data_IF_036717942258
#
_entry.id   IF_036717942258
#
_cell.length_a   1.000
_cell.length_b   1.000
_cell.length_c   1.000
_cell.angle_alpha   90.00
_cell.angle_beta   90.00
_cell.angle_gamma   90.00
#
_symmetry.space_group_name_H-M   'P 1'
#
loop_
_entity.id
_entity.type
_entity.pdbx_description
1 polymer ?
#
# COMPACT_ATOMS: atom_id res chain seq x y z
N UNK A 1 33.71 7.58 -20.47
CA UNK A 1 32.84 8.48 -19.06
C UNK A 1 32.68 9.83 -19.94
N UNK A 2 32.42 10.17 -21.47
CA UNK A 2 32.02 11.43 -21.81
C UNK A 2 30.93 11.84 -22.46
N UNK A 3 30.04 10.36 -22.84
CA UNK A 3 29.17 10.14 -23.85
C UNK A 3 27.88 10.26 -23.01
N UNK A 4 27.39 10.14 -22.30
CA UNK A 4 26.51 9.99 -21.31
C UNK A 4 25.88 11.70 -21.18
N UNK A 5 26.71 11.99 -20.69
CA UNK A 5 26.58 13.81 -20.15
C UNK A 5 26.03 14.69 -21.92
N UNK A 6 25.81 14.28 -22.57
CA UNK A 6 25.48 14.82 -23.98
C UNK A 6 24.01 14.17 -24.15
N UNK A 7 23.48 12.93 -23.73
CA UNK A 7 21.77 12.78 -23.99
C UNK A 7 20.79 13.16 -22.97
N UNK A 8 21.05 13.03 -21.55
CA UNK A 8 20.30 13.80 -20.96
C UNK A 8 19.84 15.36 -21.23
N UNK A 9 20.92 16.10 -21.82
CA UNK A 9 21.01 17.41 -22.00
C UNK A 9 19.97 17.34 -23.18
N UNK A 10 19.48 16.88 -24.04
CA UNK A 10 19.40 16.96 -25.64
C UNK A 10 18.03 16.82 -25.02
N UNK A 11 17.65 15.32 -23.87
CA UNK A 11 16.11 14.90 -24.17
C UNK A 11 15.45 16.06 -22.93
N UNK A 12 15.82 16.93 -22.10
CA UNK A 12 15.51 17.65 -21.52
C UNK A 12 14.92 18.88 -22.26
N UNK A 13 15.99 19.70 -23.00
CA UNK A 13 16.31 20.67 -23.77
C UNK A 13 14.53 20.05 -24.54
N UNK A 14 14.35 18.78 -25.32
CA UNK A 14 13.30 19.09 -26.64
C UNK A 14 11.84 18.81 -25.70
N UNK A 15 11.99 18.65 -24.41
CA UNK A 15 10.36 19.17 -23.15
C UNK A 15 10.58 20.30 -23.18
N UNK A 16 11.30 20.93 -22.64
CA UNK A 16 11.52 22.07 -21.94
C UNK A 16 11.04 23.22 -23.01
N UNK A 17 11.36 22.93 -24.34
CA UNK A 17 10.79 23.88 -25.36
C UNK A 17 9.39 23.39 -26.11
N UNK A 18 8.76 22.88 -25.36
CA UNK A 18 7.56 22.08 -25.71
C UNK A 18 6.53 23.22 -25.03
N UNK A 19 6.75 23.63 -23.80
CA UNK A 19 5.93 24.68 -23.32
C UNK A 19 6.09 26.23 -22.96
N UNK A 20 6.92 26.61 -24.22
CA UNK A 20 7.72 27.61 -24.19
C UNK A 20 6.63 28.74 -25.67
N UNK A 21 5.56 28.57 -25.43
CA UNK A 21 4.65 29.16 -26.64
C UNK A 21 2.93 29.82 -26.49
N UNK A 22 2.60 30.38 -25.52
CA UNK A 22 1.52 31.01 -25.50
C UNK A 22 1.54 32.46 -24.15
N UNK A 23 2.48 33.28 -24.83
CA UNK A 23 2.17 34.57 -24.53
C UNK A 23 1.93 35.69 -25.16
N UNK A 24 0.78 36.39 -25.19
CA UNK A 24 0.20 37.70 -25.10
C UNK A 24 0.12 37.74 -26.86
N UNK A 25 -0.76 37.90 -27.62
CA UNK A 25 -1.48 38.84 -28.65
C UNK A 25 -2.82 38.80 -28.75
N UNK A 26 -2.77 40.20 -27.63
CA UNK A 26 -4.17 41.09 -27.86
C UNK A 26 -3.85 41.87 -29.05
N UNK A 27 -4.44 41.77 -29.54
CA UNK A 27 -4.49 42.81 -30.75
C UNK A 27 -5.66 44.25 -30.54
N UNK A 28 -5.09 45.05 -30.74
CA UNK A 28 -5.67 46.54 -29.95
C UNK A 28 -6.93 46.68 -31.42
N UNK A 29 -8.28 47.10 -31.50
CA UNK A 29 -9.27 47.85 -32.33
C UNK A 29 -10.29 48.41 -31.01
N UNK A 30 -10.57 49.75 -30.81
CA UNK A 30 -11.44 50.45 -29.91
C UNK A 30 -12.51 50.62 -30.52
N UNK A 31 -14.20 50.72 -29.37
CA UNK A 31 -15.36 51.20 -29.15
C UNK A 31 -16.09 50.36 -28.19
N UNK A 32 -16.79 50.77 -27.19
CA UNK A 32 -17.28 52.12 -26.72
C UNK A 32 -16.78 52.52 -25.14
N UNK A 33 -16.45 53.47 -24.48
CA UNK A 33 -16.95 54.74 -24.36
C UNK A 33 -18.93 53.74 -23.60
N UNK A 34 -19.19 53.15 -22.35
CA UNK A 34 -18.99 54.27 -21.26
C UNK A 34 -20.08 53.70 -19.79
N UNK A 35 -20.05 54.36 -18.70
CA UNK A 35 -19.89 55.37 -18.37
C UNK A 35 -19.64 54.93 -16.69
N UNK A 36 -18.10 55.61 -15.44
CA UNK A 36 -18.91 56.03 -14.34
C UNK A 36 -18.82 54.89 -13.41
N UNK A 37 -18.38 54.81 -12.21
CA UNK A 37 -18.01 55.09 -10.96
C UNK A 37 -19.39 54.71 -10.46
N UNK A 38 -18.85 53.83 -9.41
CA UNK A 38 -18.92 54.33 -7.87
C UNK A 38 -18.64 52.95 -6.84
N UNK A 39 -17.68 53.54 -5.62
CA UNK A 39 -17.42 52.71 -5.16
C UNK A 39 -18.97 52.31 -3.88
N UNK A 40 -18.71 51.17 -3.19
CA UNK A 40 -19.43 50.69 -2.14
C UNK A 40 -18.72 49.66 -1.03
N UNK A 41 -17.90 49.71 -0.61
CA UNK A 41 -17.41 49.09 0.75
C UNK A 41 -18.47 48.99 1.41
N UNK A 42 -19.00 48.09 1.70
CA UNK A 42 -19.76 47.95 3.16
C UNK A 42 -20.02 46.46 3.66
N UNK A 43 -19.42 46.15 4.75
CA UNK A 43 -19.98 44.59 5.77
C UNK A 43 -20.83 44.61 6.38
N UNK A 44 -21.03 43.01 6.86
CA UNK A 44 -21.92 43.16 8.49
C UNK A 44 -23.40 42.01 7.84
N UNK A 45 -23.38 41.18 8.54
CA UNK A 45 -24.28 40.89 9.11
C UNK A 45 -26.12 40.92 8.65
N UNK A 46 -26.86 39.49 8.63
CA UNK A 46 -27.66 38.60 9.21
C UNK A 46 -28.85 39.66 9.68
N UNK A 47 -29.84 38.65 8.74
CA UNK A 47 -30.97 38.37 9.76
C UNK A 47 -32.00 38.88 9.16
N UNK A 48 -33.11 38.26 8.34
CA UNK A 48 -34.77 37.71 8.86
C UNK A 48 -35.61 39.06 8.21
N UNK A 49 -36.62 39.06 7.59
CA UNK A 49 -37.77 39.24 7.53
C UNK A 49 -38.74 38.24 6.25
N UNK A 50 -39.11 37.47 6.01
CA UNK A 50 -40.91 36.93 6.26
C UNK A 50 -41.61 37.60 5.42
N UNK A 51 -41.92 37.00 4.16
CA UNK A 51 -43.03 36.87 3.78
C UNK A 51 -44.38 37.52 3.32
N UNK A 52 -45.09 36.87 2.52
CA UNK A 52 -46.50 37.25 1.91
C UNK A 52 -46.57 38.41 0.42
N UNK A 53 -46.01 38.28 -0.33
CA UNK A 53 -47.24 38.80 -1.61
C UNK A 53 -47.66 37.22 -2.44
N UNK A 54 -48.78 36.87 -2.51
CA UNK A 54 -49.31 36.25 -3.44
C UNK A 54 -49.69 36.89 -4.72
N UNK A 55 -49.00 35.82 -6.01
CA UNK A 55 -49.78 36.73 -7.36
C UNK A 55 -49.67 35.23 -8.45
N UNK A 56 -50.56 34.86 -8.49
CA UNK A 56 -51.23 33.76 -9.10
C UNK A 56 -51.22 34.39 -11.24
N UNK A 57 -50.23 33.83 -12.03
CA UNK A 57 -50.63 34.32 -13.55
C UNK A 57 -50.34 32.92 -13.39
N UNK A 58 -51.23 32.50 -14.25
CA UNK A 58 -51.51 30.98 -14.90
C UNK A 58 -51.58 31.20 -16.58
N UNK A 59 -50.43 31.15 -17.56
CA UNK A 59 -51.13 31.03 -19.28
C UNK A 59 -49.80 30.29 -19.76
N UNK A 60 -49.95 28.72 -19.43
CA UNK A 60 -49.89 27.99 -20.57
C UNK A 60 -49.21 28.52 -22.58
N UNK A 61 -48.43 27.48 -22.39
CA UNK A 61 -48.06 26.91 -23.81
C UNK A 61 -46.55 27.44 -24.61
N UNK A 62 -45.51 26.81 -23.93
CA UNK A 62 -44.71 26.44 -25.52
C UNK A 62 -44.21 25.21 -25.16
N UNK A 63 -44.17 24.00 -25.43
CA UNK A 63 -43.13 22.97 -25.80
C UNK A 63 -42.42 23.06 -26.58
N UNK A 64 -40.71 23.48 -26.78
CA UNK A 64 -40.46 23.49 -28.17
C UNK A 64 -38.62 22.55 -27.26
N UNK A 65 -38.02 21.90 -28.40
CA UNK A 65 -36.59 21.42 -28.53
C UNK A 65 -35.60 21.09 -26.89
N UNK A 66 -35.90 20.40 -26.49
CA UNK A 66 -34.57 19.26 -26.16
C UNK A 66 -33.44 19.76 -26.70
N UNK A 67 -32.66 20.55 -25.80
CA UNK A 67 -31.42 21.29 -26.26
C UNK A 67 -29.97 19.73 -25.81
N UNK A 68 -29.18 19.63 -27.03
CA UNK A 68 -28.64 18.24 -26.60
C UNK A 68 -26.98 18.86 -25.59
N UNK A 69 -27.37 17.38 -25.12
CA UNK A 69 -26.12 17.41 -24.11
C UNK A 69 -25.10 18.59 -23.82
N UNK A 70 -25.69 18.95 -22.61
CA UNK A 70 -25.21 20.12 -21.75
C UNK A 70 -24.19 18.97 -21.12
N UNK A 71 -23.01 18.85 -21.29
CA UNK A 71 -21.92 17.94 -21.17
C UNK A 71 -21.98 19.19 -19.79
N UNK A 72 -22.46 18.16 -18.56
CA UNK A 72 -22.04 18.68 -17.03
C UNK A 72 -20.59 18.34 -16.84
N UNK A 73 -19.59 19.43 -16.97
CA UNK A 73 -18.43 18.87 -17.01
C UNK A 73 -18.80 18.68 -15.19
N UNK A 74 -18.57 17.72 -14.82
CA UNK A 74 -18.50 16.78 -13.89
C UNK A 74 -16.71 17.29 -13.44
N UNK A 75 -16.96 18.26 -12.55
CA UNK A 75 -15.47 18.33 -11.57
C UNK A 75 -15.31 17.53 -11.00
N UNK A 76 -14.52 15.86 -11.58
CA UNK A 76 -14.08 15.17 -10.55
C UNK A 76 -13.95 15.75 -9.33
N UNK A 77 -14.37 14.88 -8.12
CA UNK A 77 -14.03 15.24 -6.65
C UNK A 77 -12.55 15.46 -7.00
N UNK A 78 -11.96 16.08 -6.65
CA UNK A 78 -10.83 16.38 -6.00
C UNK A 78 -9.99 15.71 -5.42
N UNK A 79 -9.35 14.12 -5.62
CA UNK A 79 -8.99 13.27 -4.73
C UNK A 79 -8.31 14.03 -3.56
N UNK A 80 -8.62 14.26 -2.28
CA UNK A 80 -7.60 15.36 -1.28
C UNK A 80 -6.53 15.02 -1.24
N UNK A 81 -5.78 15.97 -2.30
CA UNK A 81 -4.25 15.72 -2.28
C UNK A 81 -3.55 14.89 -1.35
N UNK A 82 -3.15 14.17 -1.08
CA UNK A 82 -1.76 13.26 0.20
C UNK A 82 -1.16 14.96 0.54
N UNK A 83 -1.48 15.11 1.75
CA UNK A 83 -0.56 16.55 2.45
C UNK A 83 1.05 16.29 1.88
N UNK A 84 1.07 17.89 1.34
CA UNK A 84 1.98 17.76 0.37
C UNK A 84 3.58 17.99 1.27
N UNK A 85 3.55 17.59 2.52
CA UNK A 85 4.60 17.75 3.43
C UNK A 85 5.72 16.56 3.40
N UNK A 86 5.77 15.74 1.77
CA UNK A 86 6.25 14.36 1.92
C UNK A 86 7.55 14.46 1.31
N UNK A 87 8.47 15.47 1.86
CA UNK A 87 9.80 15.44 0.82
C UNK A 87 10.71 14.20 0.20
N UNK A 88 10.26 13.57 0.52
CA UNK A 88 11.24 11.85 0.41
C UNK A 88 10.44 11.04 -0.36
N UNK A 89 11.36 10.64 -1.57
CA UNK A 89 10.81 9.75 -2.33
C UNK A 89 12.01 8.68 -2.10
N UNK A 90 10.77 7.51 -2.41
CA UNK A 90 11.32 6.05 -2.37
C UNK A 90 11.70 5.64 -3.84
N UNK A 91 12.89 5.32 -3.66
CA UNK A 91 13.46 5.07 -5.24
C UNK A 91 13.93 3.38 -5.71
N UNK A 92 13.20 2.44 -6.13
CA UNK A 92 13.16 0.97 -5.85
C UNK A 92 13.40 0.46 -7.35
N UNK A 93 14.10 -0.61 -7.76
CA UNK A 93 14.18 -1.47 -8.96
C UNK A 93 15.89 -1.54 -8.70
N UNK A 94 16.70 -0.72 -8.19
CA UNK A 94 18.13 -0.49 -7.87
C UNK A 94 19.01 -1.60 -8.24
N UNK A 95 19.85 -2.32 -8.37
CA UNK A 95 20.55 -3.26 -8.39
C UNK A 95 21.37 -3.45 -6.99
N UNK A 96 21.05 -4.71 -6.37
CA UNK A 96 21.55 -4.98 -4.81
C UNK A 96 22.94 -5.64 -4.53
N UNK A 97 23.67 -5.62 -5.59
CA UNK A 97 24.88 -6.00 -5.87
C UNK A 97 26.01 -5.01 -5.46
N UNK A 98 26.05 -3.78 -5.92
CA UNK A 98 26.13 -2.49 -5.59
C UNK A 98 26.39 -1.96 -4.53
N UNK A 99 27.63 -1.40 -3.78
CA UNK A 99 28.50 -0.73 -2.29
C UNK A 99 27.16 0.36 -2.43
N UNK A 100 27.09 0.52 -1.00
CA UNK A 100 26.07 1.57 -0.24
C UNK A 100 26.59 3.09 -0.93
N UNK A 101 27.95 3.62 -0.24
CA UNK A 101 28.69 4.31 -1.04
C UNK A 101 28.45 4.66 -2.17
N UNK A 102 29.05 3.99 -2.82
CA UNK A 102 28.85 4.47 -4.54
C UNK A 102 27.03 4.21 -5.04
N UNK A 103 26.24 3.27 -4.56
CA UNK A 103 24.87 3.78 -4.49
C UNK A 103 24.72 5.53 -4.55
N UNK A 104 25.09 5.67 -3.20
CA UNK A 104 25.04 7.18 -2.35
C UNK A 104 25.18 7.95 -3.34
N UNK A 105 26.22 8.14 -4.08
CA UNK A 105 26.96 8.55 -5.02
C UNK A 105 26.47 9.04 -6.36
N UNK A 106 25.67 7.43 -7.27
CA UNK A 106 25.37 8.28 -8.25
C UNK A 106 23.82 8.58 -7.82
N UNK A 107 23.21 8.52 -6.55
CA UNK A 107 21.69 8.86 -6.55
C UNK A 107 22.50 10.67 -6.37
N UNK A 108 23.17 11.07 -5.64
CA UNK A 108 23.40 12.21 -5.45
C UNK A 108 23.26 12.78 -7.08
N UNK A 109 24.74 12.60 -8.10
CA UNK A 109 25.02 13.14 -9.12
C UNK A 109 23.72 12.75 -10.01
N UNK A 110 22.61 11.77 -10.42
CA UNK A 110 21.53 11.82 -10.80
C UNK A 110 20.14 12.62 -10.54
N UNK A 111 19.82 12.37 -8.94
CA UNK A 111 19.01 13.63 -8.28
C UNK A 111 18.91 14.66 -8.15
N UNK A 112 20.41 14.98 -7.85
CA UNK A 112 20.51 16.50 -7.78
C UNK A 112 20.62 17.29 -8.77
N UNK A 113 20.43 17.30 -10.19
CA UNK A 113 19.83 17.84 -11.29
C UNK A 113 18.49 18.11 -11.31
N UNK A 114 17.61 17.62 -10.19
CA UNK A 114 16.68 18.29 -9.96
C UNK A 114 16.14 19.44 -8.57
N UNK A 115 16.85 19.07 -7.73
CA UNK A 115 16.80 19.66 -6.66
C UNK A 115 17.82 19.58 -5.28
N UNK A 116 17.92 20.05 -4.55
CA UNK A 116 18.82 20.07 -2.68
C UNK A 116 18.57 18.70 -2.20
N UNK A 117 19.42 18.09 -2.06
CA UNK A 117 19.10 16.86 -1.31
C UNK A 117 19.77 17.10 0.01
N UNK A 118 19.04 16.83 1.13
CA UNK A 118 19.39 16.60 2.79
C UNK A 118 19.94 15.62 2.33
N UNK A 119 19.34 14.52 2.60
CA UNK A 119 19.50 12.66 2.90
C UNK A 119 19.63 12.10 1.73
N UNK A 120 20.32 10.61 1.92
CA UNK A 120 20.25 9.71 1.42
C UNK A 120 20.28 8.47 2.01
N UNK A 121 19.00 7.54 2.42
CA UNK A 121 19.25 6.62 3.19
C UNK A 121 19.01 5.07 1.83
N UNK A 122 20.17 4.58 2.27
CA UNK A 122 20.40 3.39 1.13
C UNK A 122 20.63 2.21 2.50
N UNK A 123 19.67 1.46 2.34
CA UNK A 123 20.62 -0.02 3.17
C UNK A 123 20.23 -1.51 3.10
N UNK A 124 21.21 -2.22 3.35
CA UNK A 124 21.45 -3.83 2.70
C UNK A 124 20.68 -4.91 3.30
N UNK A 125 19.73 -4.22 4.10
CA UNK A 125 18.75 -5.54 4.64
C UNK A 125 18.12 -6.01 4.02
N UNK A 126 17.84 -7.41 4.08
CA UNK A 126 16.96 -8.66 2.71
C UNK A 126 15.20 -7.62 2.60
N UNK A 127 15.05 -7.18 3.61
CA UNK A 127 13.49 -6.00 3.37
C UNK A 127 13.70 -4.80 2.47
N UNK A 128 15.14 -3.88 2.76
CA UNK A 128 15.44 -2.76 1.76
C UNK A 128 16.29 -2.71 0.99
N UNK A 129 16.98 -3.95 0.71
CA UNK A 129 17.75 -4.05 -0.75
C UNK A 129 16.86 -3.84 -1.75
N UNK A 130 17.74 -3.28 -2.45
CA UNK A 130 17.32 -2.66 -4.02
C UNK A 130 16.50 -1.49 -3.95
N UNK A 131 16.39 -0.68 -2.52
CA UNK A 131 15.48 0.23 -2.75
C UNK A 131 16.43 1.67 -2.06
N UNK A 132 16.29 2.67 -2.32
CA UNK A 132 16.89 3.93 -1.68
C UNK A 132 15.63 4.87 -1.22
N UNK A 133 15.85 5.97 -0.32
CA UNK A 133 15.59 6.85 -0.23
C UNK A 133 15.56 8.67 -0.54
N UNK A 134 15.22 9.34 -1.04
CA UNK A 134 16.08 10.29 -1.38
C UNK A 134 15.42 11.54 -0.68
N UNK A 135 15.27 12.56 -0.01
CA UNK A 135 14.87 13.75 1.00
C UNK A 135 15.41 15.04 0.05
N UNK A 136 14.73 15.77 -0.61
CA UNK A 136 14.58 17.12 -1.16
C UNK A 136 14.33 17.71 -0.19
N UNK A 137 14.78 19.17 -0.33
CA UNK A 137 14.81 20.18 0.12
C UNK A 137 13.64 20.85 0.09
N UNK A 138 12.30 20.69 -1.26
CA UNK A 138 11.03 21.05 -1.47
C UNK A 138 10.47 20.12 -1.75
N UNK A 139 9.07 19.75 -1.82
CA UNK A 139 8.64 18.91 -2.44
C UNK A 139 7.97 19.36 -3.67
N UNK A 140 7.80 20.40 -3.83
CA UNK A 140 8.09 20.37 -5.59
C UNK A 140 9.15 19.93 -6.45
N UNK A 141 10.45 20.11 -6.24
CA UNK A 141 11.84 19.42 -6.25
C UNK A 141 11.33 17.64 -6.03
N UNK A 142 10.58 16.82 -5.58
CA UNK A 142 10.62 15.60 -5.60
C UNK A 142 9.57 15.13 -6.37
N UNK A 143 8.20 16.24 -6.64
CA UNK A 143 7.97 15.87 -7.63
C UNK A 143 7.78 15.97 -9.21
N UNK A 144 9.04 16.89 -9.32
CA UNK A 144 9.88 17.28 -10.80
C UNK A 144 10.66 16.15 -11.20
N UNK A 145 11.54 15.68 -9.97
CA UNK A 145 12.31 14.35 -9.99
C UNK A 145 11.77 13.15 -10.11
N UNK A 146 10.60 12.96 -9.71
CA UNK A 146 9.31 11.51 -9.71
C UNK A 146 9.17 11.52 -11.68
N UNK A 147 8.72 12.70 -11.75
CA UNK A 147 8.52 12.47 -13.23
C UNK A 147 9.36 12.47 -14.51
N UNK A 148 10.58 12.68 -13.86
CA UNK A 148 11.26 13.28 -14.98
C UNK A 148 12.34 11.76 -14.65
N UNK A 149 12.20 10.90 -13.87
CA UNK A 149 13.40 9.53 -13.41
C UNK A 149 12.58 8.28 -13.71
N UNK A 150 11.15 8.53 -13.51
CA UNK A 150 10.01 7.60 -13.60
C UNK A 150 10.85 6.61 -14.55
N UNK A 151 11.35 5.35 -14.20
CA UNK A 151 11.93 4.25 -15.33
C UNK A 151 13.46 4.48 -15.99
N UNK A 152 13.98 5.53 -15.65
CA UNK A 152 15.23 5.92 -15.58
C UNK A 152 16.07 4.62 -15.09
N UNK A 153 17.13 4.35 -16.52
CA UNK A 153 17.66 3.15 -15.86
C UNK A 153 19.07 3.61 -15.21
N UNK A 154 18.58 3.46 -14.11
CA UNK A 154 20.04 3.79 -12.83
C UNK A 154 20.74 2.42 -12.90
N UNK A 155 21.91 2.26 -12.93
CA UNK A 155 23.09 1.21 -12.74
C UNK A 155 22.67 0.04 -13.93
N UNK A 156 21.91 0.31 -15.25
CA UNK A 156 21.17 -0.20 -16.02
C UNK A 156 20.20 -1.08 -15.26
N UNK A 157 19.24 -0.85 -14.48
CA UNK A 157 17.78 -1.29 -14.20
C UNK A 157 16.97 -0.05 -13.83
N UNK A 158 15.85 -0.58 -14.64
CA UNK A 158 14.43 0.57 -14.66
C UNK A 158 14.26 0.80 -13.61
N UNK A 159 14.80 2.61 -12.57
CA UNK A 159 13.72 2.52 -11.44
C UNK A 159 12.22 3.14 -11.18
N UNK A 160 11.82 2.13 -10.49
CA UNK A 160 10.22 3.08 -9.74
C UNK A 160 10.20 3.65 -8.66
N UNK A 161 9.78 5.50 -8.84
CA UNK A 161 10.04 6.31 -8.07
C UNK A 161 8.71 6.32 -7.48
N UNK A 162 8.50 6.60 -6.20
CA UNK A 162 6.88 7.11 -5.66
C UNK A 162 7.43 7.96 -4.34
N UNK A 163 6.45 9.09 -3.70
CA UNK A 163 5.85 9.16 -3.07
C UNK A 163 6.30 8.20 -1.35
N UNK A 164 7.30 8.74 -0.30
CA UNK A 164 7.38 7.89 0.85
C UNK A 164 6.19 7.77 1.66
N UNK A 165 5.68 6.67 2.30
CA UNK A 165 4.57 6.51 3.55
C UNK A 165 5.09 7.20 4.58
N UNK A 166 5.96 7.84 4.55
CA UNK A 166 6.21 8.04 6.29
C UNK A 166 7.73 9.26 6.11
N UNK A 167 7.52 10.46 7.04
CA UNK A 167 8.26 11.31 6.76
C UNK A 167 9.68 11.07 6.99
N UNK A 168 10.72 11.39 6.83
CA UNK A 168 12.11 11.43 7.26
C UNK A 168 12.37 11.56 8.69
N UNK A 169 13.65 11.41 8.89
CA UNK A 169 14.27 11.66 10.08
C UNK A 169 15.21 13.22 10.17
N UNK A 170 15.36 13.27 8.75
CA UNK A 170 16.17 14.71 8.45
C UNK A 170 14.61 15.86 7.75
N UNK A 171 13.75 15.63 7.59
CA UNK A 171 12.54 15.91 7.28
C UNK A 171 12.25 16.38 8.66
N UNK A 172 11.93 16.16 9.68
CA UNK A 172 11.58 16.41 11.13
C UNK A 172 12.70 17.36 11.70
N UNK A 173 13.91 16.96 11.49
CA UNK A 173 15.31 17.68 12.19
C UNK A 173 15.00 19.35 11.76
N UNK A 174 14.59 19.14 10.43
CA UNK A 174 14.70 20.41 9.79
C UNK A 174 13.57 21.32 10.61
N UNK A 175 12.21 20.79 10.35
CA UNK A 175 10.90 21.26 10.70
C UNK A 175 10.30 21.51 11.50
N UNK A 176 10.19 20.02 12.39
CA UNK A 176 10.38 20.44 13.92
C UNK A 176 11.75 20.45 15.01
N UNK A 177 12.55 19.91 14.68
CA UNK A 177 13.94 20.44 15.63
C UNK A 177 14.38 19.02 15.86
N UNK A 178 15.54 18.66 17.06
CA UNK A 178 16.08 18.18 17.34
C UNK A 178 15.33 17.11 18.31
N UNK A 179 14.63 17.97 19.15
CA UNK A 179 14.00 17.34 20.31
C UNK A 179 12.58 16.29 19.79
N UNK A 180 12.21 16.82 18.48
CA UNK A 180 10.80 16.16 17.95
C UNK A 180 11.55 14.82 17.51
N UNK A 181 12.69 14.93 16.98
CA UNK A 181 13.35 13.59 16.23
C UNK A 181 13.69 12.77 17.39
N UNK A 182 14.11 13.23 18.20
CA UNK A 182 14.57 12.70 19.51
C UNK A 182 13.29 11.67 20.54
N UNK A 183 11.85 12.00 20.17
CA UNK A 183 10.74 11.40 20.70
C UNK A 183 10.34 10.48 19.19
N UNK A 184 10.18 10.69 18.03
CA UNK A 184 9.92 10.30 17.09
C UNK A 184 10.95 8.83 16.65
N UNK A 185 12.44 9.28 17.08
CA UNK A 185 12.91 8.13 16.95
C UNK A 185 12.89 7.22 18.29
N UNK A 186 12.25 7.63 19.62
CA UNK A 186 11.81 6.96 20.58
C UNK A 186 10.70 5.77 20.68
N UNK A 187 9.97 6.52 19.28
CA UNK A 187 8.59 5.69 19.35
C UNK A 187 8.93 4.61 18.08
N UNK A 188 9.98 4.76 17.25
CA UNK A 188 9.97 4.01 16.35
C UNK A 188 10.72 2.72 17.28
N UNK A 189 11.31 2.86 17.87
CA UNK A 189 12.05 2.21 18.66
C UNK A 189 11.27 1.49 19.85
N UNK A 190 10.46 1.47 20.60
CA UNK A 190 9.42 1.63 21.43
C UNK A 190 9.06 0.49 20.45
N UNK A 191 8.33 0.54 19.32
CA UNK A 191 7.42 -0.25 18.74
C UNK A 191 8.01 -1.62 17.85
N UNK A 192 9.47 -1.05 17.24
CA UNK A 192 10.34 -2.18 16.80
C UNK A 192 10.50 -3.42 18.07
N UNK A 193 10.48 -2.98 19.64
CA UNK A 193 10.98 -3.50 20.48
C UNK A 193 9.90 -3.95 21.34
N UNK A 194 8.84 -3.71 21.22
CA UNK A 194 7.53 -3.65 21.43
C UNK A 194 7.13 -5.35 20.41
N UNK A 195 7.43 -4.93 18.95
CA UNK A 195 7.34 -6.04 18.31
C UNK A 195 8.28 -7.27 18.33
N UNK A 196 9.14 -7.04 19.04
CA UNK A 196 10.47 -7.81 18.81
C UNK A 196 10.31 -8.95 20.20
N UNK A 197 9.65 -7.98 20.88
CA UNK A 197 9.08 -8.55 22.41
C UNK A 197 8.19 -9.60 22.08
N UNK A 198 7.29 -9.60 21.66
CA UNK A 198 6.37 -10.35 21.18
C UNK A 198 6.39 -11.60 20.19
N UNK A 199 7.43 -11.11 19.48
CA UNK A 199 8.32 -12.40 18.74
C UNK A 199 8.95 -13.15 19.61
N UNK A 200 9.64 -12.72 20.48
CA UNK A 200 10.20 -13.43 21.49
C UNK A 200 9.14 -14.26 22.34
N UNK A 201 8.09 -13.94 22.86
CA UNK A 201 7.34 -14.37 23.75
C UNK A 201 6.46 -15.63 22.92
N UNK A 202 6.47 -15.62 21.66
CA UNK A 202 5.83 -16.02 20.64
C UNK A 202 7.45 -17.17 20.79
N UNK A 203 8.07 -17.02 20.55
CA UNK A 203 9.17 -18.21 20.53
C UNK A 203 9.53 -18.83 21.55
N UNK A 204 9.52 -17.86 22.76
CA UNK A 204 9.53 -19.10 23.96
C UNK A 204 8.54 -19.14 24.76
N UNK A 205 7.08 -18.91 23.97
CA UNK A 205 5.67 -19.78 24.32
C UNK A 205 6.16 -20.99 23.25
N UNK A 206 7.16 -21.75 22.83
CA UNK A 206 7.20 -23.15 21.79
C UNK A 206 7.28 -24.12 22.78
N UNK A 207 6.79 -24.95 23.24
CA UNK A 207 7.18 -26.28 24.40
C UNK A 207 8.32 -26.50 23.89
N UNK A 208 9.73 -26.02 24.71
CA UNK A 208 10.86 -27.56 24.88
C UNK A 208 10.77 -28.24 25.14
N UNK A 209 10.99 -29.08 24.42
CA UNK A 209 10.87 -30.88 24.66
C UNK A 209 12.02 -31.22 25.99
N UNK A 210 11.68 -31.35 27.01
CA UNK A 210 12.54 -31.63 28.10
C UNK A 210 13.52 -33.25 28.03
N UNK A 211 14.40 -32.84 28.33
CA UNK A 211 15.56 -33.90 28.08
C UNK A 211 14.60 -34.99 28.64
N UNK A 212 14.71 -36.71 28.26
CA UNK A 212 14.31 -37.79 28.75
C UNK A 212 15.10 -38.26 29.40
N UNK A 213 15.55 -39.05 30.80
CA UNK A 213 16.54 -39.39 31.29
C UNK A 213 16.13 -40.81 30.50
N UNK A 214 17.21 -41.86 30.72
CA UNK A 214 17.96 -42.86 29.43
C UNK A 214 17.03 -44.52 29.79
N UNK A 215 16.52 -44.74 28.81
CA UNK A 215 16.41 -46.34 28.84
C UNK A 215 15.95 -46.36 27.62
N UNK A 216 16.69 -47.67 26.40
CA UNK A 216 16.78 -48.28 24.93
C UNK A 216 16.98 -48.10 24.05
N UNK A 217 17.36 -48.97 23.34
CA UNK A 217 17.57 -48.76 21.94
C UNK A 217 16.88 -48.93 20.34
N UNK A 218 16.58 -47.98 19.34
CA UNK A 218 17.02 -48.71 18.18
C UNK A 218 16.91 -47.34 16.89
N UNK A 219 17.99 -47.47 16.42
CA UNK A 219 18.37 -46.27 14.78
C UNK A 219 17.65 -44.78 14.58
N UNK A 220 18.07 -44.35 13.69
CA UNK A 220 17.33 -42.83 13.60
C UNK A 220 17.44 -43.25 11.52
N UNK A 221 16.65 -42.82 10.58
CA UNK A 221 17.15 -41.25 9.97
C UNK A 221 16.05 -40.12 9.59
N UNK A 222 16.95 -39.19 10.01
CA UNK A 222 16.12 -37.75 9.69
C UNK A 222 15.36 -37.80 8.70
N UNK A 223 13.81 -36.77 9.10
CA UNK A 223 13.99 -35.21 8.61
C UNK A 223 12.92 -34.07 9.38
N UNK A 224 12.79 -33.13 9.63
CA UNK A 224 12.59 -31.90 9.78
C UNK A 224 11.04 -32.22 9.82
N UNK A 225 10.35 -32.75 11.30
CA UNK A 225 8.98 -31.43 11.41
C UNK A 225 9.09 -30.56 12.16
N UNK A 226 8.38 -29.40 11.70
CA UNK A 226 8.12 -27.84 12.51
C UNK A 226 6.84 -28.40 13.75
N UNK A 227 7.03 -28.67 14.77
CA UNK A 227 5.53 -27.84 15.31
C UNK A 227 4.72 -26.76 14.75
N UNK A 228 3.41 -27.50 14.27
CA UNK A 228 2.92 -25.94 14.00
C UNK A 228 2.39 -25.07 14.84
N UNK A 229 2.62 -24.15 14.42
CA UNK A 229 2.31 -22.78 15.06
C UNK A 229 1.02 -22.39 15.37
N UNK A 230 0.44 -23.26 16.39
CA UNK A 230 -1.06 -22.73 17.57
C UNK A 230 -1.55 -21.60 17.25
N UNK A 231 -0.81 -20.50 17.70
CA UNK A 231 -1.13 -19.23 18.02
C UNK A 231 -1.52 -18.46 16.47
N UNK A 232 -1.51 -19.06 14.92
CA UNK A 232 -1.30 -18.10 14.28
C UNK A 232 -2.24 -18.39 13.36
N UNK A 233 -3.92 -19.28 13.92
CA UNK A 233 -4.92 -19.27 12.69
C UNK A 233 -5.96 -18.72 13.10
N UNK A 234 -5.83 -18.39 14.85
CA UNK A 234 -7.59 -17.53 15.24
C UNK A 234 -7.58 -16.36 14.27
N UNK A 235 -6.41 -15.40 14.19
CA UNK A 235 -6.68 -14.14 13.22
C UNK A 235 -6.77 -13.85 11.94
N UNK A 236 -7.16 -15.52 11.30
CA UNK A 236 -7.00 -15.30 9.73
C UNK A 236 -8.58 -14.85 9.12
N UNK A 237 -8.86 -13.76 8.65
CA UNK A 237 -9.87 -13.52 7.83
C UNK A 237 -11.36 -14.65 7.46
N UNK A 238 -12.40 -14.38 7.71
CA UNK A 238 -13.76 -15.46 6.94
C UNK A 238 -13.10 -16.10 6.08
N UNK A 239 -13.08 -17.07 5.20
CA UNK A 239 -12.68 -17.49 3.87
C UNK A 239 -13.22 -18.64 3.86
N UNK A 240 -14.52 -18.86 2.37
CA UNK A 240 -14.62 -20.29 1.30
C UNK A 240 -14.13 -21.06 1.31
N UNK A 241 -12.55 -21.07 1.58
CA UNK A 241 -11.98 -22.15 1.06
C UNK A 241 -11.02 -22.24 2.94
N UNK A 242 -10.75 -23.45 3.18
CA UNK A 242 -10.18 -24.32 4.18
C UNK A 242 -9.31 -25.13 4.40
N UNK A 243 -8.16 -25.03 5.10
CA UNK A 243 -6.94 -25.71 4.92
C UNK A 243 -7.39 -26.72 6.22
N UNK A 244 -7.34 -28.35 6.07
CA UNK A 244 -7.84 -29.74 6.82
C UNK A 244 -6.18 -30.22 7.23
N UNK A 245 -6.22 -30.20 8.44
CA UNK A 245 -4.44 -30.85 8.77
C UNK A 245 -4.82 -31.79 9.94
N UNK A 246 -3.95 -32.62 10.38
CA UNK A 246 -3.93 -33.44 11.20
C UNK A 246 -4.70 -34.87 11.12
N UNK A 247 -5.22 -35.21 9.93
CA UNK A 247 -6.64 -36.34 9.97
C UNK A 247 -5.65 -37.63 9.92
N UNK A 248 -6.07 -38.62 10.13
CA UNK A 248 -5.68 -39.85 9.95
C UNK A 248 -5.38 -40.18 8.08
N UNK A 249 -4.42 -41.14 7.64
CA UNK A 249 -4.11 -41.56 6.30
C UNK A 249 -5.52 -42.10 6.10
N UNK A 250 -6.18 -42.99 6.82
CA UNK A 250 -7.30 -43.56 6.25
C UNK A 250 -8.65 -42.81 5.43
N UNK A 251 -8.50 -41.26 5.82
CA UNK A 251 -10.04 -40.33 5.88
C UNK A 251 -9.49 -39.86 4.47
N UNK A 252 -9.88 -40.39 3.39
CA UNK A 252 -9.41 -40.26 1.55
C UNK A 252 -10.57 -39.04 1.53
N UNK A 253 -10.12 -38.63 -0.05
CA UNK A 253 -11.16 -37.42 -0.59
C UNK A 253 -12.70 -38.05 -0.33
N UNK A 254 -13.53 -39.09 -0.23
CA UNK A 254 -14.40 -39.40 -0.23
C UNK A 254 -15.03 -39.39 1.43
N UNK A 255 -14.28 -39.85 2.20
CA UNK A 255 -15.00 -39.22 3.68
C UNK A 255 -14.98 -38.26 3.77
N UNK A 256 -14.01 -37.08 3.92
CA UNK A 256 -13.34 -36.23 4.40
C UNK A 256 -14.68 -35.34 3.50
N UNK A 257 -14.97 -35.79 2.08
CA UNK A 257 -16.17 -35.22 1.35
C UNK A 257 -17.63 -35.60 2.32
N UNK A 258 -17.25 -36.87 2.49
CA UNK A 258 -18.77 -36.84 3.14
C UNK A 258 -19.17 -36.13 4.47
N UNK A 259 -17.85 -35.74 5.69
CA UNK A 259 -17.44 -35.37 6.68
C UNK A 259 -18.15 -33.59 6.39
N UNK A 260 -17.31 -33.14 5.22
CA UNK A 260 -17.92 -31.49 5.19
C UNK A 260 -19.11 -31.37 4.14
N UNK A 261 -19.74 -32.04 3.42
CA UNK A 261 -20.92 -32.20 2.85
C UNK A 261 -22.34 -31.93 3.58
N UNK A 262 -21.87 -32.13 5.14
CA UNK A 262 -22.69 -31.86 6.02
C UNK A 262 -23.13 -30.32 6.34
N UNK A 263 -22.57 -29.21 6.03
CA UNK A 263 -22.08 -28.00 6.42
C UNK A 263 -22.96 -27.36 5.04
N UNK A 264 -24.22 -26.31 5.02
CA UNK A 264 -24.28 -26.09 3.74
C UNK A 264 -23.21 -24.94 3.17
N UNK A 265 -23.30 -25.02 1.33
CA UNK A 265 -22.43 -24.49 0.62
C UNK A 265 -21.38 -25.10 0.07
N UNK A 266 -21.36 -26.69 0.56
CA UNK A 266 -20.02 -27.06 0.34
C UNK A 266 -20.04 -27.54 -1.12
N UNK A 267 -18.37 -27.39 -1.79
CA UNK A 267 -18.41 -27.71 -3.30
C UNK A 267 -17.90 -29.14 -3.06
N UNK A 268 -16.33 -28.93 -2.84
CA UNK A 268 -15.52 -29.80 -3.09
C UNK A 268 -14.32 -30.35 -1.92
N UNK A 269 -14.09 -30.98 -1.83
CA UNK A 269 -12.45 -31.73 -1.11
C UNK A 269 -11.08 -32.30 -1.98
N UNK A 270 -10.39 -30.76 -1.81
CA UNK A 270 -9.00 -31.68 -2.55
C UNK A 270 -8.00 -32.31 -1.55
N UNK A 271 -7.71 -33.23 -1.99
CA UNK A 271 -6.10 -34.05 -1.15
C UNK A 271 -5.47 -33.63 -1.63
N UNK A 272 -4.25 -33.13 -0.98
CA UNK A 272 -2.76 -33.18 -1.82
C UNK A 272 -2.08 -34.68 -1.34
N UNK A 273 -2.17 -34.97 -3.05
CA UNK A 273 -0.76 -35.75 -3.15
C UNK A 273 0.48 -35.32 -2.76
N UNK A 274 1.05 -36.89 -2.22
CA UNK A 274 2.63 -36.37 -1.73
C UNK A 274 2.43 -35.75 -0.16
N UNK A 275 1.43 -35.14 0.44
CA UNK A 275 0.93 -34.94 2.10
C UNK A 275 -0.12 -35.30 2.30
N UNK A 276 0.58 -36.69 3.06
CA UNK A 276 -0.64 -37.06 4.03
C UNK A 276 -1.03 -36.12 5.82
N UNK A 277 -2.23 -35.91 5.79
CA UNK A 277 -2.53 -35.47 6.96
C UNK A 277 -3.23 -33.86 6.07
N UNK A 278 -3.46 -33.49 4.53
CA UNK A 278 -3.05 -32.31 4.46
C UNK A 278 -4.22 -32.03 3.37
N UNK A 279 -5.53 -31.69 3.07
CA UNK A 279 -6.37 -31.35 2.32
C UNK A 279 -6.85 -30.04 2.46
N UNK A 280 -7.43 -29.45 1.30
CA UNK A 280 -8.73 -28.18 1.23
C UNK A 280 -9.73 -28.64 0.79
N UNK A 281 -10.53 -27.65 1.62
CA UNK A 281 -12.17 -28.19 1.59
C UNK A 281 -12.46 -26.29 1.03
N UNK A 282 -13.46 -26.45 0.05
CA UNK A 282 -14.07 -25.12 -0.48
C UNK A 282 -15.45 -25.26 -0.32
N UNK A 283 -15.92 -23.74 0.00
CA UNK A 283 -17.30 -23.73 0.24
C UNK A 283 -17.73 -22.39 -1.28
N UNK A 284 -18.83 -22.54 -1.38
CA UNK A 284 -19.51 -21.31 -2.00
C UNK A 284 -19.59 -19.93 -1.63
N UNK A 285 -19.36 -20.00 0.06
CA UNK A 285 -19.69 -18.90 0.88
C UNK A 285 -18.64 -18.61 1.95
N UNK A 286 -18.18 -17.71 2.40
CA UNK A 286 -17.68 -17.60 3.87
C UNK A 286 -18.33 -17.99 5.32
N UNK A 287 -19.67 -17.97 5.08
CA UNK A 287 -20.31 -18.17 5.56
C UNK A 287 -20.42 -19.92 6.59
N UNK A 288 -20.79 -20.77 4.91
CA UNK A 288 -20.55 -22.02 5.32
C UNK A 288 -18.91 -23.07 5.55
N UNK A 289 -18.37 -22.21 5.08
CA UNK A 289 -16.43 -22.40 5.48
C UNK A 289 -16.52 -22.26 7.09
N UNK A 290 -16.97 -20.85 7.75
CA UNK A 290 -17.38 -20.56 8.90
C UNK A 290 -17.51 -21.38 9.90
N UNK A 291 -19.11 -21.98 9.80
CA UNK A 291 -19.59 -23.01 10.33
C UNK A 291 -19.21 -24.26 10.15
N UNK A 292 -17.81 -24.48 9.35
CA UNK A 292 -17.72 -26.44 9.23
C UNK A 292 -16.23 -26.01 9.60
N UNK A 293 -15.73 -24.78 9.69
CA UNK A 293 -14.28 -25.02 10.10
C UNK A 293 -14.94 -24.73 11.82
N UNK A 294 -15.83 -23.96 12.55
CA UNK A 294 -16.04 -24.04 14.38
C UNK A 294 -16.68 -25.73 14.37
N UNK A 295 -17.35 -26.10 14.03
CA UNK A 295 -18.00 -27.57 14.11
C UNK A 295 -17.07 -28.65 13.96
N UNK A 296 -15.77 -28.66 12.93
CA UNK A 296 -15.23 -29.66 12.73
C UNK A 296 -13.56 -29.70 13.72
N UNK A 297 -13.27 -27.93 13.65
CA UNK A 297 -11.80 -27.82 14.64
C UNK A 297 -11.49 -28.34 15.86
N UNK A 298 -10.86 -29.29 16.06
CA UNK A 298 -10.39 -29.80 16.82
C UNK A 298 -11.71 -31.29 17.14
N UNK A 299 -12.29 -31.61 15.97
CA UNK A 299 -13.00 -33.13 15.80
C UNK A 299 -11.85 -34.45 16.32
N UNK A 300 -12.41 -35.12 16.73
CA UNK A 300 -11.31 -36.39 17.04
C UNK A 300 -12.24 -37.48 15.62
N UNK A 301 -11.41 -37.88 14.72
CA UNK A 301 -11.58 -38.76 13.95
C UNK A 301 -10.23 -39.77 13.78
N UNK A 302 -10.53 -41.00 14.51
CA UNK A 302 -10.15 -41.69 14.70
C UNK A 302 -9.36 -41.91 16.44
N UNK A 303 -7.78 -41.66 15.58
CA UNK A 303 -6.90 -41.64 16.48
C UNK A 303 -5.86 -40.15 16.77
N UNK A 304 -6.92 -39.28 15.79
CA UNK A 304 -6.15 -38.04 15.39
C UNK A 304 -6.90 -36.76 16.34
N UNK A 305 -7.23 -36.01 16.27
CA UNK A 305 -8.01 -34.13 16.32
C UNK A 305 -7.43 -33.61 14.86
N UNK A 306 -8.69 -33.72 14.13
CA UNK A 306 -8.70 -32.71 13.01
C UNK A 306 -8.14 -31.31 13.03
N UNK A 307 -7.61 -30.83 12.19
CA UNK A 307 -7.41 -28.93 12.71
C UNK A 307 -7.40 -28.39 11.21
N UNK A 308 -9.04 -27.24 11.48
CA UNK A 308 -9.61 -27.16 9.87
C UNK A 308 -9.23 -25.13 10.61
N UNK A 309 -8.94 -24.92 9.48
CA UNK A 309 -8.39 -23.54 9.54
C UNK A 309 -8.77 -22.57 7.92
N UNK A 310 -8.74 -21.07 8.03
CA UNK A 310 -8.93 -20.41 7.32
C UNK A 310 -7.43 -20.74 6.10
N UNK A 311 -8.10 -20.59 4.87
CA UNK A 311 -7.12 -20.39 4.07
C UNK A 311 -6.26 -18.94 3.69
N UNK A 312 -4.89 -18.65 3.67
CA UNK A 312 -4.69 -17.12 4.22
C UNK A 312 -4.41 -17.17 2.32
N UNK A 313 -4.56 -15.39 2.07
CA UNK A 313 -5.17 -15.02 1.17
C UNK A 313 -3.28 -14.45 0.77
#
# INVERSE_FOLDING_TARGET
MIKIRSEVLVIVAMRVLAFGCCRSELHLSPRCLSIATTHKFCNSSNRAIRAHSTSTISTKMAEDSNPPNATFVHCTPYEPRQDWDDILTSVRGIDEKIKIPTLIQEIHDTFGEFGTIIDVVAKKNLKARGQAFVVFESPEEAEIAMEALQGFELLGKPVTIAFAKTRSDATIKKDDGDEELAKWKQVRLAEKERKKAAEAAAEAAKPTKRPADSANLAERPAKSTKPSNQMADEYLPPNKTLILRDFPDEYGKDELSALFARFPGFKEVRVVPGRKGLAFAEYDDEVGGTAAKEAMHGQELGEKTIRVTYQRQ
#
